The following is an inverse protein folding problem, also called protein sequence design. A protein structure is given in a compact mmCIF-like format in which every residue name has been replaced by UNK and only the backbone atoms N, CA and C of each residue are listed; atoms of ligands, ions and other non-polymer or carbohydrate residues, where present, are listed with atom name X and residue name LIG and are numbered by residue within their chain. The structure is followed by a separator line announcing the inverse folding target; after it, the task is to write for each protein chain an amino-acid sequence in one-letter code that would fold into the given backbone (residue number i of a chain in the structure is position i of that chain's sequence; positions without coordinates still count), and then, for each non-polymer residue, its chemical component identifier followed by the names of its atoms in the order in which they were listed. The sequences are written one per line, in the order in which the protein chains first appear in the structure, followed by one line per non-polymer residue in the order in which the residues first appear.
data_IF_595760989701
#
_entry.id   IF_595760989701
#
_cell.length_a   1.000
_cell.length_b   1.000
_cell.length_c   1.000
_cell.angle_alpha   90.00
_cell.angle_beta   90.00
_cell.angle_gamma   90.00
#
_symmetry.space_group_name_H-M   'P 1'
#
loop_
_entity.id
_entity.type
_entity.pdbx_description
1 polymer ?
#
# COMPACT_ATOMS: atom_id res chain seq x y z
N UNK A 1 8.20 9.74 -17.88
CA UNK A 1 6.88 9.07 -16.66
C UNK A 1 7.13 10.05 -15.55
N UNK A 2 5.75 9.46 -14.99
CA UNK A 2 5.41 10.44 -13.79
C UNK A 2 6.16 9.54 -12.75
N UNK A 3 5.84 9.97 -11.39
CA UNK A 3 6.52 9.36 -9.98
C UNK A 3 5.71 8.15 -9.93
N UNK A 4 3.98 8.58 -10.22
CA UNK A 4 2.95 7.52 -9.83
C UNK A 4 2.96 5.88 -10.84
N UNK A 5 4.10 6.70 -12.22
CA UNK A 5 4.47 5.61 -13.50
C UNK A 5 5.42 4.73 -12.45
N UNK A 6 6.84 5.15 -12.28
CA UNK A 6 7.27 4.47 -12.14
C UNK A 6 7.05 3.42 -10.71
N UNK A 7 6.69 3.80 -10.26
CA UNK A 7 6.10 2.89 -8.64
C UNK A 7 4.79 1.83 -9.23
N UNK A 8 4.60 2.49 -9.90
CA UNK A 8 2.84 1.06 -10.93
C UNK A 8 3.82 0.12 -11.43
N UNK A 9 4.90 0.84 -12.70
CA UNK A 9 5.48 -0.38 -13.04
C UNK A 9 6.55 -1.20 -12.13
N UNK A 10 6.80 -0.88 -11.00
CA UNK A 10 7.71 -1.63 -9.71
C UNK A 10 6.99 -2.40 -8.84
N UNK A 11 5.59 -1.98 -8.66
CA UNK A 11 4.69 -3.14 -8.36
C UNK A 11 4.28 -3.83 -8.90
N UNK A 12 3.93 -4.03 -10.10
CA UNK A 12 3.74 -4.88 -11.70
C UNK A 12 4.65 -5.89 -11.60
N UNK A 13 6.02 -5.15 -11.40
CA UNK A 13 7.31 -6.40 -11.84
C UNK A 13 7.29 -6.69 -10.99
N UNK A 14 7.16 -6.59 -9.01
CA UNK A 14 7.05 -7.18 -8.08
C UNK A 14 6.05 -8.31 -7.73
N UNK A 15 4.96 -7.96 -8.44
CA UNK A 15 3.80 -9.05 -7.95
C UNK A 15 4.00 -10.08 -9.40
N UNK A 16 4.30 -9.64 -10.33
CA UNK A 16 4.28 -10.84 -12.04
C UNK A 16 5.82 -11.65 -11.65
N UNK A 17 7.05 -11.07 -10.60
CA UNK A 17 8.25 -12.00 -10.77
C UNK A 17 9.13 -12.08 -9.30
N UNK A 18 8.43 -11.79 -8.47
CA UNK A 18 9.55 -11.78 -7.68
C UNK A 18 9.38 -12.80 -6.62
N UNK A 19 10.35 -13.21 -6.38
CA UNK A 19 10.15 -14.35 -5.11
C UNK A 19 9.35 -13.97 -3.82
N UNK A 20 9.32 -13.26 -3.89
CA UNK A 20 7.99 -12.77 -2.16
C UNK A 20 6.96 -12.14 -2.80
N UNK A 21 6.49 -12.48 -4.36
CA UNK A 21 5.23 -11.69 -4.87
C UNK A 21 4.09 -12.43 -4.04
N UNK A 22 3.01 -11.49 -3.52
CA UNK A 22 2.08 -12.54 -2.49
C UNK A 22 0.69 -13.64 -3.54
N UNK A 23 1.32 -13.25 -4.95
CA UNK A 23 1.09 -14.33 -6.07
C UNK A 23 1.62 -15.79 -5.96
N UNK A 24 0.46 -16.56 -6.24
CA UNK A 24 0.71 -18.29 -5.89
C UNK A 24 1.55 -18.35 -7.66
N UNK A 25 2.32 -19.35 -7.83
CA UNK A 25 3.36 -19.60 -9.05
C UNK A 25 2.15 -19.62 -10.23
N UNK A 26 1.05 -20.28 -9.88
CA UNK A 26 0.07 -20.26 -10.85
C UNK A 26 -0.50 -19.01 -11.43
N UNK A 27 -1.03 -18.74 -10.26
CA UNK A 27 -1.49 -17.02 -10.31
C UNK A 27 -0.02 -16.01 -11.10
N UNK A 28 0.70 -15.95 -11.13
CA UNK A 28 2.01 -15.55 -11.98
C UNK A 28 1.86 -15.82 -13.26
N UNK A 29 1.91 -17.27 -13.57
CA UNK A 29 1.94 -17.60 -14.98
C UNK A 29 0.70 -17.13 -15.94
N UNK A 30 -0.23 -16.74 -15.64
CA UNK A 30 -1.77 -15.80 -15.87
C UNK A 30 -1.25 -14.44 -15.56
N UNK A 31 -0.36 -14.07 -14.87
CA UNK A 31 -0.79 -12.54 -14.37
C UNK A 31 -0.06 -11.67 -15.55
N UNK A 32 -0.88 -10.61 -16.05
CA UNK A 32 -0.62 -9.98 -16.62
C UNK A 32 -0.40 -8.55 -16.08
N UNK A 33 -1.19 -7.98 -15.46
CA UNK A 33 -0.69 -6.22 -14.96
C UNK A 33 -2.01 -6.26 -13.63
N UNK A 34 -1.71 -5.21 -12.99
CA UNK A 34 -1.96 -4.89 -12.03
C UNK A 34 -3.42 -4.01 -12.33
N UNK A 35 -4.33 -3.95 -12.13
CA UNK A 35 -5.22 -3.11 -12.66
C UNK A 35 -5.14 -1.56 -12.04
N UNK A 36 -5.58 -0.54 -12.24
CA UNK A 36 -5.03 0.78 -11.63
C UNK A 36 -6.58 1.74 -12.05
N UNK A 37 -7.13 2.48 -10.95
CA UNK A 37 -7.58 3.29 -11.14
C UNK A 37 -7.35 4.75 -11.92
N UNK A 38 -7.94 5.50 -12.70
CA UNK A 38 -7.18 6.52 -13.77
C UNK A 38 -6.55 7.27 -12.19
N UNK A 39 -5.69 8.12 -12.69
CA UNK A 39 -5.46 9.53 -11.60
C UNK A 39 -6.49 10.68 -11.54
N UNK A 40 -6.45 10.94 -10.48
CA UNK A 40 -7.49 11.61 -10.17
C UNK A 40 -6.73 12.96 -9.10
N UNK A 41 -6.60 14.39 -9.61
CA UNK A 41 -6.07 15.04 -8.87
C UNK A 41 -6.42 15.35 -7.27
N UNK A 42 -8.19 15.19 -7.68
CA UNK A 42 -8.86 15.58 -6.58
C UNK A 42 -8.84 13.99 -4.80
N UNK A 43 -8.16 13.48 -5.26
CA UNK A 43 -7.92 12.28 -4.19
C UNK A 43 -6.45 12.66 -3.66
N UNK A 44 -5.62 13.80 -4.15
CA UNK A 44 -4.59 14.16 -3.92
C UNK A 44 -4.08 15.17 -3.17
N UNK A 45 -4.27 15.15 -1.75
CA UNK A 45 -3.83 15.55 -0.32
C UNK A 45 -2.77 15.87 0.41
N UNK A 46 -2.49 16.78 0.56
CA UNK A 46 -1.17 17.27 1.42
C UNK A 46 -1.89 17.58 2.72
N UNK A 47 -1.73 16.52 3.83
CA UNK A 47 -2.22 16.39 5.26
C UNK A 47 -1.32 16.60 5.84
N UNK A 48 -1.50 17.23 7.54
CA UNK A 48 -0.38 17.40 8.14
C UNK A 48 -1.19 15.97 9.19
N UNK A 49 0.18 15.28 9.73
CA UNK A 49 -0.53 13.63 10.74
C UNK A 49 -0.20 14.46 12.00
N UNK A 50 -1.69 14.11 12.89
CA UNK A 50 -2.18 14.44 13.75
C UNK A 50 -1.14 13.08 14.92
N UNK A 51 0.01 13.62 15.45
CA UNK A 51 0.81 12.34 16.31
C UNK A 51 0.24 11.91 17.60
N UNK A 52 0.01 10.82 17.55
CA UNK A 52 -0.75 9.93 19.10
C UNK A 52 0.33 10.52 20.10
N UNK A 53 -0.47 10.70 21.34
CA UNK A 53 0.73 10.78 22.78
C UNK A 53 1.02 9.15 22.63
N UNK A 54 2.41 9.19 23.16
CA UNK A 54 3.21 7.79 23.39
C UNK A 54 2.62 7.08 24.32
N UNK A 55 2.04 7.70 25.24
CA UNK A 55 1.13 6.21 26.23
C UNK A 55 -0.19 5.75 25.26
N UNK A 56 -0.42 6.00 24.04
CA UNK A 56 -1.96 5.72 23.61
C UNK A 56 -1.33 5.49 21.78
N UNK A 57 -0.25 4.91 21.49
CA UNK A 57 0.62 4.18 20.91
C UNK A 57 0.42 2.68 21.08
N UNK A 58 -0.99 2.38 20.36
CA UNK A 58 -0.91 0.79 20.45
C UNK A 58 -0.78 0.17 19.58
N UNK A 59 -0.04 -1.24 19.67
CA UNK A 59 -0.08 -2.31 18.66
C UNK A 59 -0.40 -3.17 18.01
N UNK A 60 -1.09 -2.72 16.92
CA UNK A 60 -2.38 -3.33 15.90
C UNK A 60 -1.70 -4.18 14.82
N UNK A 61 -2.50 -5.04 14.81
CA UNK A 61 -1.97 -6.49 13.79
C UNK A 61 -2.31 -6.30 12.62
N UNK A 62 -1.11 -5.73 11.44
CA UNK A 62 -1.64 -5.61 9.64
C UNK A 62 -1.41 -6.89 9.25
N UNK A 63 -2.28 -7.66 8.18
CA UNK A 63 -2.01 -8.38 6.90
C UNK A 63 -0.97 -7.90 6.33
N UNK A 64 -0.32 -8.68 6.13
CA UNK A 64 1.19 -8.56 5.17
C UNK A 64 1.12 -9.25 3.98
N UNK A 65 2.06 -8.95 2.50
CA UNK A 65 1.89 -9.54 1.43
C UNK A 65 2.25 -11.28 1.50
N UNK A 66 2.83 -11.60 2.63
CA UNK A 66 3.37 -13.22 2.89
C UNK A 66 1.68 -13.65 3.58
N UNK A 67 0.67 -13.15 3.38
CA UNK A 67 -0.50 -14.09 4.38
C UNK A 67 -0.72 -13.75 5.82
N UNK A 68 0.79 -13.59 6.37
CA UNK A 68 0.82 -13.42 7.54
C UNK A 68 0.44 -12.08 8.49
N UNK A 69 0.55 -11.72 9.52
CA UNK A 69 0.38 -10.22 10.41
C UNK A 69 1.72 -9.81 10.78
N UNK A 70 2.07 -8.32 10.80
CA UNK A 70 2.88 -8.26 11.56
C UNK A 70 2.31 -7.02 12.77
N UNK A 71 3.35 -6.98 13.57
CA UNK A 71 2.69 -5.69 14.50
C UNK A 71 3.41 -4.38 14.19
N UNK A 72 2.39 -3.43 13.89
CA UNK A 72 2.50 -2.07 13.42
C UNK A 72 2.39 -1.23 14.87
N UNK A 73 2.47 -0.31 14.85
CA UNK A 73 2.41 1.02 15.91
C UNK A 73 1.61 2.04 15.07
N UNK A 74 0.53 2.43 16.21
CA UNK A 74 -0.58 3.05 15.53
C UNK A 74 -0.20 4.72 15.75
N UNK A 75 1.09 4.93 15.27
CA UNK A 75 1.72 6.67 15.35
C UNK A 75 0.94 7.87 15.39
N UNK A 76 -0.06 7.91 14.45
CA UNK A 76 -0.45 9.11 14.17
C UNK A 76 -2.04 9.05 13.17
N UNK A 77 -2.87 9.66 12.66
CA UNK A 77 -4.00 9.74 12.13
C UNK A 77 -3.72 10.86 11.09
N UNK A 78 -4.74 10.90 10.32
CA UNK A 78 -4.52 12.33 9.36
C UNK A 78 -6.47 12.20 8.94
N UNK A 79 -6.53 13.43 9.20
CA UNK A 79 -8.40 13.34 8.95
C UNK A 79 -8.39 14.57 7.74
N UNK A 80 -9.00 13.88 6.83
CA UNK A 80 -9.71 14.76 5.30
C UNK A 80 -11.12 14.03 5.25
N UNK A 81 -11.66 15.07 4.16
CA UNK A 81 -12.99 14.69 3.61
C UNK A 81 -12.89 14.11 2.13
N UNK A 82 -13.58 13.50 1.70
CA UNK A 82 -13.79 12.65 0.40
C UNK A 82 -15.26 12.59 0.19
N UNK A 83 -15.62 13.10 -1.19
CA UNK A 83 -16.87 13.19 -1.50
C UNK A 83 -17.48 11.55 -2.17
#
# INVERSE_FOLDING_TARGET
MSEIGYFRKAKHQYFGRHQNSPLTPAQQKGFQRLEYFPENPALQFVLVVEEFPNDSRDLIQMATSSGDTAPHTRWGQSKFEVD
#
